data_IF_368516712213
#
_entry.id   IF_368516712213
#
_cell.length_a   1.000
_cell.length_b   1.000
_cell.length_c   1.000
_cell.angle_alpha   90.00
_cell.angle_beta   90.00
_cell.angle_gamma   90.00
#
_symmetry.space_group_name_H-M   'P 1'
#
loop_
_entity.id
_entity.type
_entity.pdbx_description
1 polymer ?
#
# COMPACT_ATOMS: atom_id res chain seq x y z
N UNK A 1 -15.24 -3.55 -8.56
CA UNK A 1 -14.81 -2.49 -8.42
C UNK A 1 -14.70 -1.59 -9.94
N UNK A 2 -14.43 -2.18 -10.94
CA UNK A 2 -14.19 -1.63 -12.10
C UNK A 2 -15.33 -0.98 -13.05
N UNK A 3 -16.23 -1.29 -12.27
CA UNK A 3 -17.72 -0.41 -12.50
C UNK A 3 -18.30 0.67 -12.08
N UNK A 4 -17.30 1.09 -10.44
CA UNK A 4 -17.49 2.21 -9.65
C UNK A 4 -16.17 2.94 -9.36
N UNK A 5 -15.26 2.83 -10.42
CA UNK A 5 -14.24 3.69 -10.08
C UNK A 5 -14.75 5.17 -10.34
N UNK A 6 -15.87 5.54 -11.21
CA UNK A 6 -15.94 6.75 -11.31
C UNK A 6 -16.45 7.63 -9.91
N UNK A 7 -17.15 6.22 -9.29
CA UNK A 7 -17.10 7.02 -7.92
C UNK A 7 -17.05 7.07 -6.76
N UNK A 8 -15.89 7.63 -5.63
CA UNK A 8 -15.27 7.27 -4.84
C UNK A 8 -16.11 7.05 -3.52
N UNK A 9 -17.29 7.76 -3.58
CA UNK A 9 -18.48 7.68 -2.92
C UNK A 9 -18.98 5.80 -2.66
N UNK A 10 -19.11 5.25 -4.17
CA UNK A 10 -19.47 4.31 -3.96
C UNK A 10 -18.41 3.35 -3.71
N UNK A 11 -17.27 2.97 -3.98
CA UNK A 11 -16.20 2.92 -3.57
C UNK A 11 -15.87 2.66 -2.39
N UNK A 12 -15.89 3.40 -2.00
CA UNK A 12 -15.92 3.80 0.03
C UNK A 12 -17.63 2.82 0.47
N UNK A 13 -18.12 2.78 0.37
CA UNK A 13 -19.49 2.09 0.03
C UNK A 13 -19.34 1.05 -0.15
N UNK A 14 -18.61 0.48 -1.08
CA UNK A 14 -18.51 -1.01 -0.94
C UNK A 14 -17.31 -1.61 -0.07
N UNK A 15 -16.22 -0.72 0.44
CA UNK A 15 -15.13 -1.66 1.40
C UNK A 15 -15.84 -1.51 2.44
N UNK A 16 -16.19 -0.12 2.75
CA UNK A 16 -16.24 -0.40 4.03
C UNK A 16 -17.96 -0.87 4.65
N UNK A 17 -18.28 -1.36 3.34
CA UNK A 17 -19.50 -2.17 4.07
C UNK A 17 -19.07 -3.80 3.94
N UNK A 18 -18.59 -4.03 2.62
CA UNK A 18 -17.86 -4.83 2.53
C UNK A 18 -16.99 -6.03 3.67
N UNK A 19 -16.60 -4.60 4.56
CA UNK A 19 -15.38 -5.21 5.67
C UNK A 19 -16.47 -4.92 6.60
N UNK A 20 -17.67 -4.51 6.97
CA UNK A 20 -18.49 -4.71 7.95
C UNK A 20 -18.33 -3.83 8.83
N UNK A 21 -18.06 -3.05 8.56
CA UNK A 21 -17.85 -1.44 9.34
C UNK A 21 -18.61 -0.61 9.06
N UNK A 22 -19.95 -0.48 8.64
CA UNK A 22 -21.21 0.09 8.14
C UNK A 22 -22.26 -0.51 9.02
N UNK A 23 -22.19 -1.41 9.73
CA UNK A 23 -22.62 -2.25 10.93
C UNK A 23 -23.79 -1.22 12.53
N UNK A 24 -22.61 -0.35 12.64
CA UNK A 24 -22.73 0.59 13.95
C UNK A 24 -23.63 1.46 13.47
N UNK A 25 -24.49 1.55 14.64
CA UNK A 25 -25.79 2.93 14.81
C UNK A 25 -25.03 4.09 15.15
N UNK A 26 -24.37 4.42 14.11
CA UNK A 26 -23.60 6.02 13.97
C UNK A 26 -24.51 7.31 13.52
N UNK A 27 -24.63 7.64 14.17
CA UNK A 27 -25.56 9.31 13.42
C UNK A 27 -24.79 10.30 13.03
N UNK A 28 -24.18 9.85 12.21
CA UNK A 28 -23.17 10.75 11.04
C UNK A 28 -23.79 10.29 9.80
N UNK A 29 -23.89 12.13 8.89
CA UNK A 29 -24.72 11.84 7.27
C UNK A 29 -23.98 11.30 6.87
N UNK A 30 -23.00 11.08 6.87
CA UNK A 30 -21.47 10.48 5.69
C UNK A 30 -21.72 9.19 5.99
N UNK A 31 -21.68 8.50 7.15
CA UNK A 31 -21.76 7.47 7.41
C UNK A 31 -23.25 6.71 6.97
N UNK A 32 -24.34 7.45 7.17
CA UNK A 32 -25.77 7.06 6.82
C UNK A 32 -25.52 6.86 5.54
N UNK A 33 -25.05 8.00 4.94
CA UNK A 33 -25.32 7.61 3.27
C UNK A 33 -24.39 6.53 2.70
N UNK A 34 -23.15 5.96 3.05
CA UNK A 34 -22.16 4.96 2.78
C UNK A 34 -23.18 3.93 3.20
N UNK A 35 -23.77 3.47 4.13
CA UNK A 35 -24.42 2.36 4.94
C UNK A 35 -25.81 2.19 3.35
N UNK A 36 -26.14 3.50 3.03
CA UNK A 36 -27.55 3.13 2.31
C UNK A 36 -27.18 2.69 0.81
N UNK A 37 -25.97 3.15 0.16
CA UNK A 37 -25.35 3.28 -0.76
C UNK A 37 -24.67 1.80 -0.66
N UNK A 38 -24.17 1.03 0.43
CA UNK A 38 -23.96 -0.57 0.15
C UNK A 38 -24.83 -1.12 0.55
N UNK A 39 -26.30 -0.52 0.98
CA UNK A 39 -27.14 -2.15 1.01
C UNK A 39 -28.08 -1.87 -0.47
N UNK A 40 -28.15 -0.93 -1.07
CA UNK A 40 -28.23 -1.06 -3.09
C UNK A 40 -27.23 -2.05 -3.56
N UNK A 41 -25.93 -1.56 -3.44
CA UNK A 41 -24.95 -2.02 -3.99
C UNK A 41 -24.84 -3.77 -3.64
N UNK A 42 -24.75 -3.96 -1.98
CA UNK A 42 -25.26 -5.38 -1.57
C UNK A 42 -26.11 -5.89 -2.24
N UNK A 43 -27.38 -5.85 -2.44
CA UNK A 43 -28.47 -6.37 -3.01
C UNK A 43 -28.48 -6.39 -4.71
N UNK A 44 -27.35 -5.60 -5.34
CA UNK A 44 -27.30 -5.96 -6.70
C UNK A 44 -26.46 -6.62 -7.22
N UNK A 45 -25.15 -7.04 -6.32
CA UNK A 45 -24.00 -7.67 -6.58
C UNK A 45 -24.26 -9.01 -5.61
N UNK A 46 -25.43 -9.24 -5.05
CA UNK A 46 -24.99 -10.37 -3.68
C UNK A 46 -23.93 -10.17 -3.11
N UNK A 47 -23.16 -9.55 -2.39
CA UNK A 47 -22.28 -9.15 -1.84
C UNK A 47 -22.42 -9.40 -0.23
N UNK A 48 -21.42 -10.87 0.45
CA UNK A 48 -21.11 -11.04 1.45
C UNK A 48 -20.27 -9.86 2.69
N UNK A 49 -20.58 -9.88 3.66
CA UNK A 49 -19.44 -8.87 4.45
C UNK A 49 -18.26 -9.76 5.41
N UNK A 50 -17.21 -9.39 5.32
CA UNK A 50 -16.13 -10.35 6.13
C UNK A 50 -15.68 -10.01 7.65
N UNK A 51 -16.87 -9.14 8.04
CA UNK A 51 -16.72 -8.13 9.31
C UNK A 51 -15.74 -8.84 10.56
N UNK A 52 -16.09 -10.45 10.44
CA UNK A 52 -15.18 -10.88 11.91
C UNK A 52 -13.84 -11.00 11.66
N UNK A 53 -13.32 -10.63 11.02
CA UNK A 53 -11.56 -10.71 10.46
C UNK A 53 -10.81 -9.08 10.36
N UNK A 54 -11.64 -7.98 10.73
CA UNK A 54 -11.47 -6.48 11.05
C UNK A 54 -10.71 -5.87 12.00
N UNK A 55 -9.81 -6.27 12.54
CA UNK A 55 -9.06 -5.92 14.43
C UNK A 55 -8.89 -4.09 14.17
N UNK A 56 -9.54 -3.66 15.18
CA UNK A 56 -9.53 -1.88 14.88
C UNK A 56 -8.87 -1.75 16.20
N UNK A 57 -8.37 -2.59 17.68
CA UNK A 57 -7.69 -2.10 18.22
C UNK A 57 -5.96 -1.78 18.40
N UNK A 58 -6.15 -1.08 19.53
CA UNK A 58 -4.13 -0.65 19.34
C UNK A 58 -3.23 -0.27 18.44
N UNK A 59 -3.76 0.37 17.78
CA UNK A 59 -3.23 1.33 16.25
C UNK A 59 -3.07 2.26 16.06
N UNK A 60 -2.01 2.83 15.57
CA UNK A 60 -1.76 4.11 15.31
C UNK A 60 -2.69 4.61 14.69
N UNK A 61 -3.40 5.51 14.65
CA UNK A 61 -4.35 6.38 13.69
C UNK A 61 -4.50 6.19 12.18
N UNK A 62 -3.63 6.84 11.91
CA UNK A 62 -3.04 6.23 10.30
C UNK A 62 -3.27 4.72 9.93
N UNK A 63 -2.66 4.15 10.64
CA UNK A 63 -2.95 2.20 10.35
C UNK A 63 -4.48 1.92 10.65
N UNK A 64 -5.69 2.56 11.33
CA UNK A 64 -6.90 2.05 11.15
C UNK A 64 -7.51 2.09 10.31
N UNK A 65 -8.20 0.81 10.37
CA UNK A 65 -8.87 -0.12 9.41
C UNK A 65 -9.49 0.83 8.08
N UNK A 66 -10.36 2.02 8.85
CA UNK A 66 -10.99 3.24 8.33
C UNK A 66 -10.01 3.81 7.33
N UNK A 67 -9.07 4.09 7.47
CA UNK A 67 -8.03 5.48 6.80
C UNK A 67 -7.72 4.34 5.55
N UNK A 68 -7.11 2.89 6.04
CA UNK A 68 -6.60 2.54 5.07
C UNK A 68 -7.85 2.22 3.65
N UNK A 69 -8.74 1.50 3.95
CA UNK A 69 -10.04 1.33 3.54
C UNK A 69 -10.36 2.50 2.53
N UNK A 70 -10.36 3.83 2.98
CA UNK A 70 -10.44 4.97 2.37
C UNK A 70 -9.67 5.01 1.50
N UNK A 71 -8.12 5.18 1.59
CA UNK A 71 -7.08 5.24 0.87
C UNK A 71 -7.19 3.83 -0.40
N UNK A 72 -7.40 2.98 0.12
CA UNK A 72 -7.87 2.01 -1.08
C UNK A 72 -8.81 2.59 -2.00
N UNK A 73 -10.05 2.86 -1.46
CA UNK A 73 -11.01 3.19 -2.22
C UNK A 73 -10.39 4.55 -3.54
N UNK A 74 -9.96 5.70 -2.44
CA UNK A 74 -9.26 6.35 -3.24
C UNK A 74 -8.38 6.26 -4.45
N UNK A 75 -7.56 5.24 -3.98
CA UNK A 75 -6.69 4.70 -4.57
C UNK A 75 -7.37 4.20 -6.39
N UNK A 76 -8.43 2.95 -6.10
CA UNK A 76 -8.78 2.69 -7.37
C UNK A 76 -10.06 3.71 -7.97
N UNK A 77 -10.35 4.56 -7.44
CA UNK A 77 -11.15 6.06 -7.98
C UNK A 77 -9.35 6.40 -8.61
N UNK A 78 -8.53 6.83 -8.53
CA UNK A 78 -7.44 7.92 -9.13
C UNK A 78 -6.79 6.99 -10.11
N UNK A 79 -7.25 5.83 -9.81
CA UNK A 79 -5.91 4.85 -10.48
C UNK A 79 -6.58 3.51 -10.94
N UNK A 80 -7.66 3.66 -11.84
CA UNK A 80 -8.39 2.73 -12.54
C UNK A 80 -6.81 1.64 -13.84
N UNK A 81 -7.29 0.75 -13.71
CA UNK A 81 -6.54 -0.39 -14.21
C UNK A 81 -5.02 0.01 -14.52
N UNK A 82 -4.78 0.05 -12.72
CA UNK A 82 -3.07 0.25 -12.14
C UNK A 82 -1.83 -0.96 -12.38
N UNK A 83 -2.12 -2.02 -12.44
CA UNK A 83 -1.23 -3.09 -12.85
C UNK A 83 -1.05 -3.10 -14.28
N UNK A 84 -2.13 -2.95 -15.08
CA UNK A 84 -1.65 -2.59 -16.43
C UNK A 84 -1.01 -1.57 -16.99
N UNK A 85 -1.18 -0.44 -16.16
CA UNK A 85 -0.05 0.92 -16.44
C UNK A 85 1.02 0.51 -15.88
N UNK A 86 1.16 0.05 -14.75
CA UNK A 86 2.57 0.10 -14.38
C UNK A 86 3.40 -1.05 -14.72
N UNK A 87 2.42 -2.19 -15.86
CA UNK A 87 3.33 -3.36 -17.02
C UNK A 87 3.79 -2.41 -18.04
N UNK A 88 3.35 -1.09 -18.61
CA UNK A 88 3.43 -0.56 -19.95
C UNK A 88 4.28 1.08 -19.46
N UNK A 89 4.63 0.88 -18.03
CA UNK A 89 5.49 2.26 -17.70
C UNK A 89 6.73 2.50 -17.62
N UNK A 90 7.46 3.43 -18.29
CA UNK A 90 9.17 2.80 -17.98
C UNK A 90 9.46 3.59 -16.79
N UNK A 91 9.20 4.75 -16.09
CA UNK A 91 9.80 5.47 -15.27
C UNK A 91 8.95 4.94 -13.98
N UNK A 92 9.63 4.65 -13.01
CA UNK A 92 9.59 4.16 -11.52
C UNK A 92 8.81 5.95 -10.62
N UNK A 93 8.95 6.89 -11.21
CA UNK A 93 8.90 8.36 -11.04
C UNK A 93 7.33 8.38 -11.16
N UNK A 94 6.90 7.70 -11.98
CA UNK A 94 5.47 7.90 -12.55
C UNK A 94 4.62 6.82 -11.75
N UNK A 95 4.81 5.88 -11.44
CA UNK A 95 4.34 4.58 -10.34
C UNK A 95 3.77 5.72 -9.02
N UNK A 96 5.38 6.35 -8.97
CA UNK A 96 4.65 6.90 -7.40
C UNK A 96 4.33 8.14 -7.77
N UNK A 97 3.93 8.66 -8.63
CA UNK A 97 3.25 9.80 -8.83
C UNK A 97 1.24 9.18 -8.64
N UNK A 98 1.37 8.02 -9.57
CA UNK A 98 0.13 7.68 -9.48
C UNK A 98 -0.64 6.65 -8.03
N UNK A 99 0.28 6.46 -7.07
CA UNK A 99 0.25 6.41 -5.63
C UNK A 99 0.05 7.62 -4.74
N UNK A 100 -0.21 8.45 -5.38
CA UNK A 100 -0.03 10.18 -4.57
C UNK A 100 -1.58 10.47 -4.99
N UNK A 101 -2.57 10.93 -4.16
CA UNK A 101 -4.13 11.03 -4.44
C UNK A 101 -4.10 11.32 -3.00
N UNK A 102 -5.34 12.47 -3.07
CA UNK A 102 -6.17 13.05 -1.64
C UNK A 102 -7.14 11.89 -1.61
N UNK A 103 -7.90 11.74 -0.18
CA UNK A 103 -8.93 10.88 0.05
C UNK A 103 -10.22 12.40 0.20
N UNK A 104 -11.36 11.39 0.30
CA UNK A 104 -12.55 12.47 0.22
C UNK A 104 -12.59 13.16 1.41
N UNK A 105 -13.14 14.64 1.78
CA UNK A 105 -13.04 15.51 2.49
C UNK A 105 -13.56 15.13 3.69
N UNK A 106 -14.36 14.40 4.20
CA UNK A 106 -14.73 13.40 4.98
C UNK A 106 -13.49 13.08 6.15
N UNK A 107 -12.19 12.21 5.59
CA UNK A 107 -11.10 11.81 5.73
C UNK A 107 -9.98 12.90 6.52
N UNK A 108 -10.29 14.20 6.07
CA UNK A 108 -9.39 14.83 6.63
C UNK A 108 -9.66 15.42 7.89
N UNK A 109 -10.90 15.02 8.23
CA UNK A 109 -11.25 15.10 10.34
C UNK A 109 -11.66 13.94 11.08
N UNK A 110 -11.30 12.92 10.26
CA UNK A 110 -11.74 11.64 10.72
C UNK A 110 -10.69 10.51 10.86
N UNK A 111 -10.35 9.94 11.64
CA UNK A 111 -9.72 8.62 11.83
C UNK A 111 -10.87 7.61 11.80
N UNK A 112 -11.63 7.57 11.89
CA UNK A 112 -13.10 6.72 12.13
C UNK A 112 -14.41 7.32 11.99
N UNK A 113 -15.39 7.08 11.45
CA UNK A 113 -17.08 7.12 11.86
C UNK A 113 -17.51 7.34 12.92
N UNK A 114 -16.75 7.04 14.12
CA UNK A 114 -16.46 7.32 15.51
C UNK A 114 -15.45 8.60 16.49
N UNK A 115 -14.33 8.86 15.40
CA UNK A 115 -13.25 9.88 16.28
C UNK A 115 -13.38 10.82 15.31
N UNK A 116 -13.76 12.42 15.21
CA UNK A 116 -13.13 13.48 14.58
C UNK A 116 -11.97 13.56 15.47
N UNK A 117 -11.05 13.94 14.58
CA UNK A 117 -9.52 14.73 14.64
C UNK A 117 -9.10 16.00 14.04
N UNK A 118 -8.02 17.30 14.52
CA UNK A 118 -7.42 17.89 13.40
C UNK A 118 -7.21 17.96 11.93
N UNK A 119 -7.70 18.76 11.73
CA UNK A 119 -7.88 18.89 9.84
C UNK A 119 -6.49 18.63 9.70
N UNK A 120 -6.24 17.20 8.82
CA UNK A 120 -4.67 16.93 8.74
C UNK A 120 -4.90 15.90 7.41
N UNK A 121 -4.38 16.10 6.11
CA UNK A 121 -4.48 14.93 5.03
C UNK A 121 -3.82 13.30 5.63
N UNK A 122 -4.21 12.78 5.04
CA UNK A 122 -4.31 11.33 5.17
C UNK A 122 -4.14 10.56 3.96
N UNK A 123 -3.64 10.88 3.26
CA UNK A 123 -3.18 10.41 1.95
C UNK A 123 -1.73 9.14 2.18
N UNK A 124 -1.34 8.80 1.57
CA UNK A 124 -0.15 7.76 1.22
C UNK A 124 1.23 8.50 1.34
N UNK A 125 1.88 8.09 2.76
CA UNK A 125 3.19 8.72 2.72
C UNK A 125 4.61 7.96 2.13
N UNK A 126 5.18 8.93 1.29
CA UNK A 126 5.96 8.28 0.41
C UNK A 126 6.73 7.43 0.95
N UNK A 127 7.24 7.02 2.59
CA UNK A 127 7.99 5.90 2.98
C UNK A 127 6.88 4.63 2.74
N UNK A 128 5.47 4.80 2.87
CA UNK A 128 4.36 3.74 2.53
C UNK A 128 4.98 3.20 1.24
N UNK A 129 4.46 4.66 0.00
CA UNK A 129 4.92 4.19 -1.22
C UNK A 129 6.31 3.83 -1.77
N UNK A 130 7.72 3.72 -1.40
CA UNK A 130 8.86 3.39 -1.42
C UNK A 130 8.68 1.70 -0.75
N UNK A 131 8.03 1.39 0.18
CA UNK A 131 7.67 -0.07 0.73
C UNK A 131 6.73 -0.70 -0.02
N UNK A 132 6.05 -0.27 -0.31
CA UNK A 132 4.95 -0.67 -1.91
C UNK A 132 5.79 -1.56 -2.85
N UNK A 133 6.41 -0.59 -3.80
CA UNK A 133 7.37 -0.54 -4.64
C UNK A 133 8.57 -2.23 -4.20
N UNK A 134 9.32 -1.75 -2.57
CA UNK A 134 10.06 -2.66 -2.65
C UNK A 134 9.54 -4.07 -2.56
N UNK A 135 8.59 -4.22 -1.74
CA UNK A 135 7.60 -5.92 -1.19
C UNK A 135 6.84 -6.00 -2.22
N UNK A 136 6.22 -5.52 -3.11
CA UNK A 136 5.15 -5.62 -3.62
C UNK A 136 5.10 -5.28 -5.85
N UNK A 137 5.53 -4.35 -6.09
CA UNK A 137 5.61 -4.30 -6.96
C UNK A 137 6.81 -4.42 -7.98
N UNK A 138 8.03 -4.24 -7.38
CA UNK A 138 9.24 -4.66 -7.99
C UNK A 138 9.58 -6.47 -8.00
N UNK A 139 9.32 -7.26 -6.75
CA UNK A 139 8.63 -8.98 -7.39
C UNK A 139 7.55 -8.90 -8.68
N UNK A 140 6.52 -8.06 -8.63
CA UNK A 140 5.39 -8.36 -9.29
C UNK A 140 6.18 -8.34 -10.89
N UNK A 141 6.88 -6.77 -10.96
CA UNK A 141 7.46 -6.87 -12.42
C UNK A 141 8.56 -7.87 -12.73
N UNK A 142 9.60 -8.15 -11.94
CA UNK A 142 9.95 -9.40 -11.63
C UNK A 142 10.10 -10.94 -12.40
N UNK A 143 8.90 -10.96 -11.72
CA UNK A 143 8.16 -11.94 -12.12
C UNK A 143 7.41 -12.59 -13.30
N UNK A 144 6.51 -10.96 -13.88
CA UNK A 144 6.14 -10.46 -14.83
C UNK A 144 7.41 -11.12 -16.14
N UNK A 145 8.12 -10.44 -16.21
CA UNK A 145 9.09 -10.34 -17.02
C UNK A 145 9.96 -11.17 -17.17
N UNK A 146 9.94 -12.10 -15.97
CA UNK A 146 10.85 -13.54 -15.79
C UNK A 146 9.89 -14.48 -17.18
N UNK A 147 8.55 -15.05 -16.79
CA UNK A 147 7.58 -15.43 -17.34
C UNK A 147 7.11 -15.19 -18.68
N UNK A 148 7.39 -13.86 -19.23
CA UNK A 148 6.97 -13.39 -20.51
C UNK A 148 8.16 -14.20 -21.49
N UNK A 149 9.07 -14.34 -21.13
CA UNK A 149 10.16 -14.97 -21.74
C UNK A 149 11.23 -14.15 -22.32
N UNK A 150 11.19 -12.72 -22.22
CA UNK A 150 11.85 -11.79 -22.38
C UNK A 150 13.71 -11.39 -21.23
N UNK A 151 13.33 -12.62 -20.41
CA UNK A 151 14.91 -12.44 -19.59
C UNK A 151 15.06 -11.44 -19.16
N UNK A 152 14.30 -9.80 -19.64
CA UNK A 152 15.40 -8.62 -18.79
C UNK A 152 14.71 -8.52 -17.38
N UNK A 153 15.53 -8.89 -16.35
CA UNK A 153 14.97 -8.31 -15.14
C UNK A 153 15.88 -6.55 -14.85
N UNK A 154 16.53 -6.19 -15.53
CA UNK A 154 17.27 -4.14 -16.09
C UNK A 154 16.16 -3.76 -15.48
N UNK A 155 14.88 -3.67 -15.84
CA UNK A 155 13.43 -2.88 -15.45
C UNK A 155 13.31 -3.21 -13.50
N UNK A 156 13.25 -3.95 -12.98
CA UNK A 156 13.11 -4.66 -11.60
C UNK A 156 14.13 -3.91 -10.82
N UNK A 157 15.59 -3.96 -11.16
CA UNK A 157 16.39 -3.76 -10.97
C UNK A 157 16.90 -2.08 -10.72
N UNK A 158 16.39 -1.52 -11.97
CA UNK A 158 16.30 -0.24 -11.88
C UNK A 158 15.06 0.38 -10.91
N UNK A 159 14.12 -0.15 -10.70
CA UNK A 159 13.46 0.15 -9.75
C UNK A 159 14.14 0.50 -8.44
N UNK A 160 14.64 -0.79 -8.23
CA UNK A 160 15.52 -1.16 -6.91
C UNK A 160 16.51 0.48 -6.54
N UNK A 161 17.11 0.58 -7.67
CA UNK A 161 18.22 1.38 -7.55
C UNK A 161 17.48 3.30 -7.50
N UNK A 162 16.26 3.18 -7.72
CA UNK A 162 15.67 4.38 -8.48
C UNK A 162 15.08 4.50 -6.22
N UNK A 163 15.04 3.52 -5.30
CA UNK A 163 14.14 3.66 -4.39
C UNK A 163 15.32 4.21 -3.06
N UNK A 164 15.40 5.43 -2.69
CA UNK A 164 16.34 5.86 -1.19
C UNK A 164 15.99 4.00 -0.28
N UNK A 165 17.41 3.97 0.11
CA UNK A 165 17.81 2.64 0.98
C UNK A 165 16.96 2.54 2.37
N UNK A 166 16.87 1.27 2.60
CA UNK A 166 15.71 1.05 3.65
C UNK A 166 16.73 1.67 5.26
N UNK A 167 15.84 2.37 5.84
CA UNK A 167 15.99 2.68 7.48
C UNK A 167 15.64 1.92 8.49
N UNK A 168 16.39 0.99 8.41
CA UNK A 168 16.65 0.20 10.03
C UNK A 168 17.84 -0.28 10.66
N UNK A 169 17.78 -0.76 11.53
CA UNK A 169 18.73 -1.03 12.60
C UNK A 169 19.77 -1.91 11.39
N UNK A 170 19.95 -2.85 10.99
CA UNK A 170 20.50 -4.04 9.83
C UNK A 170 21.13 -2.74 9.35
N UNK A 171 21.35 -1.76 8.24
CA UNK A 171 21.79 -1.21 7.56
C UNK A 171 22.10 -0.38 8.33
N UNK A 172 21.57 0.43 9.24
CA UNK A 172 22.61 1.32 10.28
C UNK A 172 23.96 0.78 10.77
N UNK A 173 23.57 -0.61 11.17
CA UNK A 173 25.14 -1.28 11.53
C UNK A 173 26.15 -1.17 10.71
N UNK A 174 25.75 -1.91 9.43
CA UNK A 174 26.72 -1.66 7.81
C UNK A 174 27.25 -0.43 7.46
N UNK A 175 26.44 0.91 7.79
CA UNK A 175 26.91 2.13 7.68
C UNK A 175 28.04 2.37 8.83
N UNK A 176 28.08 2.02 9.82
CA UNK A 176 28.90 2.28 10.93
C UNK A 176 30.49 1.38 10.79
N UNK A 177 30.35 0.52 10.17
CA UNK A 177 31.53 -0.76 9.46
C UNK A 177 31.92 0.38 8.39
N UNK A 178 31.46 0.92 7.72
CA UNK A 178 32.35 2.15 6.88
C UNK A 178 31.50 1.18 5.26
N UNK A 179 30.40 0.62 5.18
CA UNK A 179 29.74 -0.10 3.99
C UNK A 179 28.66 0.92 3.28
N UNK A 180 29.27 1.82 2.26
CA UNK A 180 28.47 2.63 1.85
C UNK A 180 27.18 1.59 1.31
N UNK A 181 25.83 2.61 1.34
CA UNK A 181 24.41 2.17 0.69
C UNK A 181 23.75 3.36 0.73
N UNK A 182 23.44 3.88 -0.56
CA UNK A 182 22.43 4.59 -0.94
C UNK A 182 21.52 4.61 -1.83
N UNK A 183 20.88 2.97 -1.86
CA UNK A 183 19.54 2.95 -3.15
C UNK A 183 18.88 1.51 -2.25
N UNK A 184 17.80 1.12 -2.77
CA UNK A 184 17.38 -0.04 -2.57
C UNK A 184 17.58 -1.40 -2.70
N UNK A 185 18.78 -1.15 -3.49
CA UNK A 185 18.96 -2.66 -4.32
C UNK A 185 20.03 -3.15 -3.25
N UNK A 186 21.48 -2.32 -3.14
CA UNK A 186 21.58 -2.54 -1.93
C UNK A 186 21.71 -2.82 -0.85
N UNK A 187 20.87 -1.76 -0.17
CA UNK A 187 19.79 -2.07 1.33
C UNK A 187 19.38 -3.57 1.68
N UNK A 188 18.64 -4.07 -0.05
CA UNK A 188 18.55 -5.42 0.28
C UNK A 188 19.53 -6.36 -0.01
N UNK A 189 20.44 -6.48 -0.77
CA UNK A 189 22.07 -7.09 -1.15
C UNK A 189 22.58 -6.69 0.27
N UNK A 190 22.27 -6.08 0.78
CA UNK A 190 23.15 -6.45 2.62
C UNK A 190 21.89 -6.64 3.52
N UNK A 191 20.72 -7.07 3.61
CA UNK A 191 19.74 -7.67 4.39
C UNK A 191 19.88 -8.95 3.83
N UNK A 192 19.86 -9.39 2.76
CA UNK A 192 20.00 -10.70 2.32
C UNK A 192 21.35 -11.31 2.88
N UNK A 193 22.39 -10.87 2.69
CA UNK A 193 23.16 -10.85 3.52
C UNK A 193 23.87 -11.18 4.58
N UNK A 194 23.04 -10.22 5.52
CA UNK A 194 23.01 -10.47 7.43
C UNK A 194 22.13 -11.58 7.30
N UNK A 195 20.94 -11.79 6.74
CA UNK A 195 19.87 -12.85 7.08
C UNK A 195 20.35 -14.05 6.84
N UNK A 196 21.12 -14.49 5.77
CA UNK A 196 21.50 -15.76 5.22
C UNK A 196 23.21 -16.29 5.69
N UNK A 197 23.66 -15.32 5.56
CA UNK A 197 24.96 -15.69 6.37
C UNK A 197 25.68 -14.97 7.98
N UNK A 198 25.10 -13.56 8.10
CA UNK A 198 26.13 -13.06 8.99
C UNK A 198 25.20 -13.70 10.70
N UNK A 199 23.43 -13.27 10.23
CA UNK A 199 22.78 -13.84 11.81
C UNK A 199 23.26 -15.57 11.42
N UNK A 200 23.45 -16.85 10.72
CA UNK A 200 23.54 -17.53 11.26
C UNK A 200 24.67 -18.43 11.05
N UNK A 201 25.60 -16.89 11.38
CA UNK A 201 27.56 -17.56 11.97
C UNK A 201 27.77 -17.78 10.22
N UNK A 202 27.36 -18.13 9.11
CA UNK A 202 27.87 -18.97 8.15
C UNK A 202 29.12 -17.84 7.63
N UNK A 203 29.77 -17.56 7.94
CA UNK A 203 30.79 -16.45 7.52
C UNK A 203 32.10 -16.94 6.69
N UNK A 204 32.11 -18.76 6.46
CA UNK A 204 33.21 -19.23 5.62
C UNK A 204 32.52 -19.25 4.40
N UNK A 205 30.95 -19.50 4.60
CA UNK A 205 30.58 -19.63 3.27
C UNK A 205 30.24 -17.98 2.46
N UNK A 206 30.32 -17.05 3.16
CA UNK A 206 29.94 -15.83 2.80
C UNK A 206 31.29 -15.36 1.67
N UNK A 207 31.00 -14.94 0.34
CA UNK A 207 31.80 -14.56 -0.50
C UNK A 207 32.54 -12.91 -0.40
N UNK A 208 32.68 -12.81 0.82
CA UNK A 208 33.12 -11.19 1.15
C UNK A 208 34.39 -11.56 1.87
#
# INVERSE_FOLDING_TARGET
IQKHHESLFQLEALFFGTAGLLEDPIQDNYFIGLRNEYAFLKKKYSLTSVSSQIKTGRMRPMNLPHVKLAQLAAFFHHTPLFISKVLNLPAPSTVKNMLTFELSDYWLNHYSFKTKSKKRSKSISVGFVNHLFLNALVPFVFFYEKNKGEGDTERALQYLEDIPKEQNSIIANWTKTGVKCENALESQGLLHLYKTYCLPQRCLECGI
#
